data_IF_892567187851
#
_entry.id   IF_892567187851
#
_cell.length_a   1.000
_cell.length_b   1.000
_cell.length_c   1.000
_cell.angle_alpha   90.00
_cell.angle_beta   90.00
_cell.angle_gamma   90.00
#
_symmetry.space_group_name_H-M   'P 1'
#
loop_
_entity.id
_entity.type
_entity.pdbx_description
1 polymer ?
#
# COMPACT_ATOMS: atom_id res chain seq x y z
N UNK A 1 -0.83 -4.17 -7.11
CA UNK A 1 -1.88 -4.75 -7.27
C UNK A 1 -2.57 -5.17 -6.86
N UNK A 2 -3.92 -4.70 -7.10
CA UNK A 2 -4.62 -4.33 -6.18
C UNK A 2 -4.61 -2.56 -5.88
N UNK A 3 -5.05 -2.52 -4.43
CA UNK A 3 -4.68 -0.73 -3.96
C UNK A 3 -3.70 -1.13 -2.81
N UNK A 4 -3.42 0.06 -2.59
CA UNK A 4 -2.03 0.11 -1.63
C UNK A 4 -2.25 1.17 -0.85
N UNK A 5 -1.82 1.04 0.63
CA UNK A 5 -1.23 2.32 1.44
C UNK A 5 0.43 2.28 1.52
N UNK A 6 1.00 2.99 1.17
CA UNK A 6 3.08 2.70 1.85
C UNK A 6 2.87 3.83 3.20
N UNK A 7 3.63 3.26 4.07
CA UNK A 7 3.79 4.01 4.88
C UNK A 7 5.56 4.05 5.26
N UNK A 8 6.39 4.90 6.10
CA UNK A 8 7.32 5.03 5.99
C UNK A 8 7.72 5.15 7.38
N UNK A 9 8.21 4.93 9.14
CA UNK A 9 8.71 5.34 9.83
C UNK A 9 7.08 5.69 10.74
N UNK A 10 6.36 4.93 10.28
CA UNK A 10 5.17 4.88 10.87
C UNK A 10 4.17 6.23 10.29
N UNK A 11 4.73 6.68 9.00
CA UNK A 11 4.06 7.95 8.22
C UNK A 11 3.87 7.17 6.67
N UNK A 12 2.23 7.40 6.98
CA UNK A 12 1.68 7.63 5.39
C UNK A 12 2.39 8.04 4.20
N UNK A 13 3.13 7.72 3.06
CA UNK A 13 3.63 8.50 2.16
C UNK A 13 2.56 8.69 1.14
N UNK A 14 2.83 10.00 0.76
CA UNK A 14 1.45 10.53 -0.18
C UNK A 14 -0.02 10.75 0.47
N UNK A 15 -0.49 11.23 -0.51
CA UNK A 15 -1.99 11.47 -0.08
C UNK A 15 -3.61 10.93 -1.14
N UNK A 16 -2.70 10.22 -1.76
CA UNK A 16 -3.23 9.24 -2.61
C UNK A 16 -4.52 8.23 -2.34
N UNK A 17 -5.84 8.02 -2.40
CA UNK A 17 -6.75 6.96 -2.36
C UNK A 17 -7.89 7.19 -2.80
N UNK A 18 -7.81 6.07 -3.72
CA UNK A 18 -7.86 4.93 -3.45
C UNK A 18 -6.15 5.24 -4.64
N UNK A 19 -5.19 4.21 -4.32
CA UNK A 19 -3.99 4.15 -5.66
C UNK A 19 -3.34 2.73 -5.55
N UNK A 20 -3.50 2.36 -6.74
CA UNK A 20 -3.46 2.66 -7.97
C UNK A 20 -4.39 2.80 -9.00
N UNK A 21 -4.81 3.47 -9.96
CA UNK A 21 -5.93 3.84 -10.44
C UNK A 21 -6.38 2.49 -11.46
N UNK A 22 -7.33 2.02 -11.66
CA UNK A 22 -7.85 0.82 -12.74
C UNK A 22 -7.32 1.13 -13.64
N UNK A 23 -7.24 -0.19 -14.55
CA UNK A 23 -6.70 -0.32 -15.42
C UNK A 23 -7.26 -1.87 -16.00
N UNK A 24 -7.06 -1.91 -16.89
CA UNK A 24 -6.85 -3.85 -17.07
C UNK A 24 -5.34 -4.46 -17.09
N UNK A 25 -5.06 -4.91 -15.91
CA UNK A 25 -3.88 -5.56 -15.40
C UNK A 25 -3.14 -6.60 -16.35
N UNK A 26 -4.25 -7.07 -17.49
CA UNK A 26 -3.42 -8.23 -18.28
C UNK A 26 -2.58 -7.18 -19.57
N UNK A 27 -2.92 -5.95 -19.54
CA UNK A 27 -2.25 -5.12 -20.56
C UNK A 27 -1.31 -4.14 -19.80
N UNK A 28 -1.83 -3.73 -18.80
CA UNK A 28 -1.33 -2.00 -18.58
C UNK A 28 -1.52 -2.29 -16.96
N UNK A 29 -0.09 -2.16 -15.99
CA UNK A 29 -0.36 -1.95 -14.51
C UNK A 29 0.39 -0.69 -14.32
N UNK A 30 -0.65 0.09 -13.23
CA UNK A 30 -0.17 1.63 -12.70
C UNK A 30 1.56 1.47 -12.03
N UNK A 31 1.73 2.43 -11.57
CA UNK A 31 3.00 2.62 -10.42
C UNK A 31 2.80 4.06 -9.86
N UNK A 32 3.20 4.45 -8.66
CA UNK A 32 3.13 5.68 -8.39
C UNK A 32 4.45 5.91 -7.93
N UNK A 33 5.30 7.03 -8.01
CA UNK A 33 6.05 7.81 -7.75
C UNK A 33 6.10 8.45 -6.66
N UNK A 34 7.16 8.68 -5.26
CA UNK A 34 6.98 9.44 -4.22
C UNK A 34 8.24 10.06 -3.94
N UNK A 35 8.38 11.34 -3.42
CA UNK A 35 9.81 11.35 -2.67
C UNK A 35 9.77 10.80 -1.35
N UNK A 36 10.32 10.42 -0.73
CA UNK A 36 10.61 10.07 0.21
C UNK A 36 11.32 10.18 1.37
N UNK A 37 12.41 11.42 0.69
CA UNK A 37 13.63 12.32 1.57
C UNK A 37 13.32 12.31 2.83
N UNK A 38 11.91 12.86 2.96
CA UNK A 38 12.02 13.74 3.87
C UNK A 38 11.05 12.57 5.06
N UNK A 39 11.08 11.03 4.91
CA UNK A 39 10.73 9.88 5.62
C UNK A 39 11.47 9.52 6.29
N UNK A 40 12.55 9.15 5.43
CA UNK A 40 14.10 8.66 6.32
C UNK A 40 14.58 9.10 7.31
N UNK A 41 15.50 8.31 7.68
CA UNK A 41 16.30 8.97 9.26
C UNK A 41 17.54 8.16 9.12
N UNK A 42 18.82 8.49 10.13
CA UNK A 42 19.83 7.88 10.29
C UNK A 42 19.43 6.66 10.70
N UNK A 43 19.89 5.69 10.69
CA UNK A 43 19.93 4.66 11.66
C UNK A 43 18.63 3.61 10.91
N UNK A 44 17.93 2.84 11.57
CA UNK A 44 16.87 2.03 11.37
C UNK A 44 15.55 2.66 10.84
N UNK A 45 15.32 2.20 10.01
CA UNK A 45 13.88 2.82 9.51
C UNK A 45 13.11 1.34 8.99
N UNK A 46 12.12 1.93 9.23
CA UNK A 46 10.88 0.68 8.72
C UNK A 46 10.13 1.24 7.46
N UNK A 47 9.62 0.25 6.29
CA UNK A 47 8.74 0.58 5.37
C UNK A 47 7.74 -0.66 5.36
N UNK A 48 6.27 0.08 5.77
CA UNK A 48 5.33 -0.91 5.83
C UNK A 48 4.41 -0.31 4.20
N UNK A 49 3.47 -1.65 4.00
CA UNK A 49 2.41 -1.82 3.28
C UNK A 49 1.20 -2.40 3.24
N UNK A 50 0.23 -1.60 3.58
CA UNK A 50 -0.98 -2.36 3.11
C UNK A 50 -1.85 -2.56 1.84
N UNK A 51 -1.77 -3.75 1.72
CA UNK A 51 -2.15 -4.50 0.53
C UNK A 51 -3.98 -4.24 0.71
N UNK A 52 -5.08 -3.71 -0.32
CA UNK A 52 -6.47 -3.58 -0.98
C UNK A 52 -6.78 -4.60 -1.92
N UNK A 53 -8.15 -5.57 -2.48
CA UNK A 53 -7.99 -6.10 -3.44
C UNK A 53 -8.48 -4.94 -4.67
N UNK A 54 -8.68 -3.65 -4.37
CA UNK A 54 -9.42 -2.74 -5.17
C UNK A 54 -10.17 -4.07 -6.97
N UNK A 55 -9.89 -3.37 -7.79
CA UNK A 55 -10.26 -4.08 -9.13
C UNK A 55 -9.25 -5.60 -9.33
N UNK A 56 -8.28 -5.94 -8.69
CA UNK A 56 -7.58 -7.24 -9.03
C UNK A 56 -8.53 -8.57 -8.17
N UNK A 57 -9.31 -8.87 -8.53
CA UNK A 57 -9.99 -9.94 -7.59
C UNK A 57 -10.08 -11.12 -8.62
N UNK A 58 -11.08 -12.42 -8.22
CA UNK A 58 -10.57 -13.88 -8.57
C UNK A 58 -11.98 -13.50 -9.87
N UNK A 59 -13.14 -12.72 -9.20
CA UNK A 59 -14.83 -12.29 -10.01
C UNK A 59 -14.06 -12.08 -11.82
N UNK A 60 -13.00 -10.79 -11.35
CA UNK A 60 -12.62 -10.33 -12.73
C UNK A 60 -11.54 -11.14 -13.31
N UNK A 61 -11.29 -12.44 -13.20
CA UNK A 61 -10.31 -13.43 -13.85
C UNK A 61 -8.82 -12.90 -13.49
N UNK A 62 -8.97 -12.20 -12.30
CA UNK A 62 -7.40 -12.13 -11.90
C UNK A 62 -7.24 -12.94 -10.44
N UNK A 63 -6.01 -12.27 -9.13
CA UNK A 63 -5.87 -13.25 -8.29
C UNK A 63 -5.71 -12.47 -6.78
N UNK A 64 -4.99 -12.64 -5.96
CA UNK A 64 -4.79 -11.73 -4.71
C UNK A 64 -4.11 -10.75 -4.77
N UNK A 65 -3.73 -9.62 -3.80
CA UNK A 65 -3.25 -8.37 -4.02
C UNK A 65 -1.52 -8.82 -4.43
N UNK A 66 -0.93 -8.22 -4.69
CA UNK A 66 0.74 -8.07 -4.78
C UNK A 66 1.49 -6.74 -5.13
N UNK A 67 2.27 -6.70 -4.16
CA UNK A 67 3.23 -5.54 -4.36
C UNK A 67 4.41 -5.67 -4.99
N UNK A 68 4.87 -4.87 -6.05
CA UNK A 68 6.24 -4.59 -6.37
C UNK A 68 6.83 -3.02 -5.97
N UNK A 69 7.67 -2.86 -5.47
CA UNK A 69 8.46 -1.66 -4.92
C UNK A 69 9.57 -1.87 -5.12
N UNK A 70 9.93 -0.71 -4.95
CA UNK A 70 11.30 -0.03 -4.90
C UNK A 70 11.83 1.25 -4.54
N UNK A 71 12.59 1.73 -3.44
CA UNK A 71 13.11 2.84 -3.05
C UNK A 71 14.45 2.63 -3.98
N UNK A 72 14.91 4.16 -4.24
CA UNK A 72 15.84 4.81 -4.82
C UNK A 72 16.65 5.50 -3.54
N UNK A 73 17.30 5.44 -2.81
CA UNK A 73 18.22 6.55 -1.79
C UNK A 73 19.96 6.73 -2.69
N UNK A 74 19.84 8.22 -2.39
CA UNK A 74 21.09 8.70 -3.35
C UNK A 74 21.52 9.62 -1.77
N UNK A 75 22.85 9.20 -1.49
CA UNK A 75 23.90 9.56 0.05
C UNK A 75 24.26 10.92 -0.94
N UNK A 76 24.63 11.66 0.29
CA UNK A 76 25.65 13.04 0.24
C UNK A 76 26.95 12.88 -0.36
N UNK A 77 27.52 11.29 0.15
CA UNK A 77 28.64 10.74 -0.48
C UNK A 77 28.82 10.30 -2.34
N UNK A 78 27.81 10.63 -2.57
CA UNK A 78 27.11 10.21 -4.11
C UNK A 78 27.08 8.41 -3.97
N UNK A 79 27.06 8.23 -3.35
CA UNK A 79 26.48 6.66 -3.55
C UNK A 79 25.47 6.20 -3.46
N UNK A 80 25.02 4.76 -3.84
CA UNK A 80 23.18 4.79 -3.91
C UNK A 80 22.92 3.75 -3.10
N UNK A 81 21.89 3.47 -2.88
CA UNK A 81 21.00 2.09 -2.50
C UNK A 81 19.95 2.23 -3.11
N UNK A 82 19.46 0.61 -3.02
CA UNK A 82 18.37 0.46 -3.61
C UNK A 82 17.72 -0.30 -2.37
N UNK A 83 16.78 -0.49 -2.26
CA UNK A 83 15.68 -1.54 -1.47
C UNK A 83 14.44 -1.91 -2.74
N UNK A 84 14.53 -2.98 -2.30
CA UNK A 84 13.41 -3.85 -3.31
C UNK A 84 12.60 -5.18 -2.50
N UNK A 85 11.20 -5.01 -3.11
CA UNK A 85 10.15 -5.87 -2.69
C UNK A 85 10.87 -7.42 -2.93
N UNK A 86 11.36 -8.41 -2.26
CA UNK A 86 12.13 -9.40 -1.83
C UNK A 86 11.15 -10.86 -1.10
N UNK A 87 11.76 -11.68 -1.12
CA UNK A 87 11.32 -13.24 0.35
C UNK A 87 12.21 -12.55 1.67
N UNK A 88 12.66 -11.52 1.82
CA UNK A 88 12.89 -11.08 2.84
C UNK A 88 11.73 -10.57 3.99
N UNK A 89 10.69 -10.04 3.07
CA UNK A 89 9.77 -9.24 3.70
C UNK A 89 8.74 -9.77 4.37
N UNK A 90 8.28 -9.11 5.27
CA UNK A 90 7.85 -10.14 6.27
C UNK A 90 5.96 -9.64 6.02
N UNK A 91 4.98 -10.39 6.09
CA UNK A 91 3.37 -10.32 6.11
C UNK A 91 3.02 -10.67 7.03
N UNK A 92 1.87 -9.78 7.19
CA UNK A 92 1.18 -10.45 8.24
C UNK A 92 -0.41 -10.11 8.12
N UNK A 93 -1.72 -10.53 8.40
CA UNK A 93 -2.93 -10.18 8.73
C UNK A 93 -2.83 -8.87 9.80
N UNK A 94 -3.94 -7.77 9.12
CA UNK A 94 -3.97 -6.62 9.74
C UNK A 94 -5.63 -6.28 9.65
N UNK A 95 -5.94 -5.62 10.82
CA UNK A 95 -7.22 -5.47 11.21
C UNK A 95 -8.29 -4.99 9.94
N UNK A 96 -8.32 -4.87 8.99
CA UNK A 96 -9.28 -5.46 7.73
C UNK A 96 -9.08 -6.67 7.44
N UNK A 97 -10.32 -7.07 7.75
CA UNK A 97 -10.77 -8.92 7.61
C UNK A 97 -11.19 -8.53 6.10
N UNK A 98 -12.03 -7.69 5.68
CA UNK A 98 -12.49 -7.67 4.38
C UNK A 98 -12.36 -6.26 3.61
N UNK A 99 -11.94 -6.53 2.32
CA UNK A 99 -12.71 -4.62 1.82
C UNK A 99 -13.30 -5.34 0.19
N UNK A 100 -13.87 -4.62 0.03
CA UNK A 100 -14.40 -4.89 -1.61
C UNK A 100 -15.12 -3.07 -1.77
N UNK A 101 -14.81 -2.73 -2.94
CA UNK A 101 -15.32 -1.64 -3.78
C UNK A 101 -17.11 -1.25 -3.61
N UNK A 102 -17.98 -1.81 -3.68
CA UNK A 102 -19.21 -2.55 -3.42
C UNK A 102 -19.77 -2.55 -2.31
N UNK A 103 -19.19 -4.02 -1.84
CA UNK A 103 -19.18 -4.31 -0.01
C UNK A 103 -18.72 -3.45 0.92
N UNK A 104 -17.99 -2.81 0.69
CA UNK A 104 -17.39 -1.91 1.83
C UNK A 104 -15.94 -2.61 2.42
N UNK A 105 -15.55 -2.22 3.81
CA UNK A 105 -14.54 -2.62 4.08
C UNK A 105 -14.90 -3.42 5.76
N UNK A 106 -14.45 -4.45 6.09
CA UNK A 106 -14.73 -5.01 8.01
C UNK A 106 -13.34 -5.02 8.43
N UNK A 107 -13.59 -4.02 8.63
CA UNK A 107 -12.64 -3.62 10.46
C UNK A 107 -12.24 -3.99 11.98
N UNK A 108 -12.03 -5.04 12.20
CA UNK A 108 -11.94 -5.41 13.63
C UNK A 108 -10.28 -4.66 14.30
N UNK A 109 -10.74 -3.37 15.32
CA UNK A 109 -9.45 -3.41 15.86
C UNK A 109 -8.58 -3.92 16.83
N UNK A 110 -9.28 -5.11 17.38
CA UNK A 110 -8.87 -5.79 18.26
C UNK A 110 -6.93 -6.90 17.23
N UNK A 111 -7.41 -7.06 16.27
CA UNK A 111 -6.30 -7.20 15.61
C UNK A 111 -5.05 -6.02 15.01
N UNK A 112 -5.46 -5.08 15.53
CA UNK A 112 -4.22 -3.72 15.30
C UNK A 112 -3.33 -4.67 16.03
N UNK A 113 -1.77 -4.32 14.91
CA UNK A 113 -0.45 -4.61 15.86
C UNK A 113 0.14 -2.79 15.51
N UNK A 114 -0.27 -2.11 16.69
CA UNK A 114 0.34 -0.78 16.91
C UNK A 114 1.97 -1.03 17.09
N UNK A 115 2.60 0.35 15.72
CA UNK A 115 3.86 0.51 15.35
C UNK A 115 4.11 -0.25 14.38
N UNK A 116 3.53 -1.64 13.89
CA UNK A 116 4.15 -2.36 12.78
C UNK A 116 5.73 -1.97 11.37
N UNK A 117 4.67 -0.79 11.40
CA UNK A 117 5.31 0.24 9.99
C UNK A 117 6.34 1.16 11.15
N UNK A 118 6.96 1.08 12.29
CA UNK A 118 8.10 1.61 12.96
C UNK A 118 8.91 1.23 13.46
N UNK A 119 10.15 1.52 13.47
CA UNK A 119 11.33 0.75 14.16
C UNK A 119 11.20 0.39 15.35
N UNK A 120 11.77 -0.47 15.74
CA UNK A 120 10.97 -1.55 17.25
C UNK A 120 10.36 -2.32 17.30
N UNK A 121 9.15 -2.74 15.89
CA UNK A 121 8.50 -3.50 16.39
C UNK A 121 9.18 -4.67 16.08
N UNK A 122 8.76 -6.06 16.79
CA UNK A 122 8.62 -7.30 16.52
C UNK A 122 8.05 -8.14 16.16
N UNK A 123 8.35 -8.27 14.78
CA UNK A 123 7.51 -9.10 13.74
C UNK A 123 8.14 -10.51 13.16
N UNK A 124 8.81 -11.36 14.54
CA UNK A 124 9.24 -12.67 15.04
C UNK A 124 7.81 -13.59 14.33
N UNK A 125 6.57 -13.58 14.53
CA UNK A 125 6.04 -13.94 14.11
C UNK A 125 5.47 -13.83 12.75
N UNK A 126 5.87 -13.20 12.02
CA UNK A 126 5.07 -12.72 10.88
C UNK A 126 5.86 -13.62 9.86
N UNK A 127 5.00 -14.28 8.98
CA UNK A 127 5.66 -15.17 7.80
C UNK A 127 6.70 -14.30 6.75
N UNK A 128 7.40 -14.92 5.89
CA UNK A 128 8.46 -14.49 5.26
C UNK A 128 7.13 -14.29 3.98
N UNK A 129 7.31 -12.79 2.79
CA UNK A 129 7.02 -13.09 1.49
C UNK A 129 6.58 -13.77 0.85
N UNK A 130 6.08 -14.52 -0.18
CA UNK A 130 6.71 -15.57 -1.05
C UNK A 130 6.63 -14.61 -2.60
N UNK A 131 7.53 -14.87 -3.76
CA UNK A 131 7.36 -14.43 -4.75
C UNK A 131 6.05 -14.69 -5.46
N UNK A 132 4.90 -13.76 -6.05
CA UNK A 132 4.39 -13.61 -6.54
C UNK A 132 4.48 -13.83 -7.69
N UNK A 133 3.35 -14.53 -9.08
CA UNK A 133 3.42 -14.63 -10.26
C UNK A 133 3.52 -13.02 -11.04
N UNK A 134 4.43 -12.97 -11.74
CA UNK A 134 4.42 -11.34 -12.39
C UNK A 134 3.12 -11.45 -13.11
N UNK A 135 2.69 -10.19 -13.11
CA UNK A 135 1.71 -9.42 -14.17
C UNK A 135 1.96 -9.58 -15.52
N UNK A 136 0.72 -10.00 -16.68
CA UNK A 136 1.34 -9.70 -18.00
C UNK A 136 1.15 -8.48 -18.47
N UNK A 137 0.31 -7.50 -18.12
CA UNK A 137 0.87 -6.18 -18.33
C UNK A 137 2.01 -5.36 -17.48
N UNK A 138 2.63 -4.42 -18.78
CA UNK A 138 3.50 -3.92 -18.62
C UNK A 138 3.05 -2.68 -17.50
N UNK A 139 4.32 -2.48 -16.56
CA UNK A 139 4.33 -1.36 -15.78
C UNK A 139 4.33 -0.14 -16.39
N UNK A 140 3.68 0.83 -15.87
CA UNK A 140 3.28 2.43 -16.55
C UNK A 140 3.53 3.27 -15.71
N UNK A 141 3.95 4.89 -15.47
CA UNK A 141 4.25 5.46 -14.47
C UNK A 141 2.63 6.12 -14.49
N UNK A 142 1.97 6.60 -13.58
CA UNK A 142 0.54 6.70 -13.40
C UNK A 142 0.47 8.30 -13.21
N UNK A 143 2.01 8.89 -13.36
CA UNK A 143 2.15 10.44 -13.37
C UNK A 143 1.32 10.97 -14.78
N UNK A 144 0.86 10.33 -15.84
CA UNK A 144 0.24 11.08 -16.79
C UNK A 144 -1.19 11.00 -16.65
N UNK A 145 -1.45 11.12 -15.14
CA UNK A 145 -2.77 11.49 -14.77
C UNK A 145 -2.75 12.21 -13.66
N UNK A 146 -3.88 13.04 -13.02
CA UNK A 146 -3.66 13.62 -11.95
C UNK A 146 -4.29 12.06 -10.79
N UNK A 147 -3.83 11.73 -9.57
CA UNK A 147 -4.00 11.24 -8.71
C UNK A 147 -5.55 11.13 -8.22
N UNK A 148 -6.09 10.12 -7.58
CA UNK A 148 -7.55 10.63 -6.72
C UNK A 148 -6.88 10.70 -5.39
N UNK A 149 -7.58 12.02 -4.57
CA UNK A 149 -7.22 12.27 -3.55
C UNK A 149 -8.71 12.54 -2.51
N UNK A 150 -8.71 12.30 -1.55
CA UNK A 150 -9.76 13.01 -0.75
C UNK A 150 -9.16 14.45 -0.76
N UNK A 151 -10.47 15.33 -1.42
CA UNK A 151 -10.35 16.99 -1.66
C UNK A 151 -11.19 17.46 -0.50
N UNK A 152 -12.35 17.32 0.25
CA UNK A 152 -13.19 17.86 1.29
C UNK A 152 -13.86 17.20 2.00
N UNK A 153 -13.20 17.25 3.35
CA UNK A 153 -14.40 16.43 4.42
C UNK A 153 -15.70 16.96 4.34
N UNK A 154 -16.95 16.61 4.80
CA UNK A 154 -18.17 17.17 4.98
C UNK A 154 -18.87 16.54 6.37
N UNK A 155 -19.26 17.74 7.11
CA UNK A 155 -19.98 17.33 8.29
C UNK A 155 -20.88 17.37 8.18
N UNK A 156 -21.83 15.80 8.81
CA UNK A 156 -23.07 16.25 9.09
C UNK A 156 -23.82 17.12 9.52
N UNK A 157 -25.01 17.52 8.74
CA UNK A 157 -25.76 18.62 9.17
C UNK A 157 -27.07 18.35 10.31
N UNK A 158 -27.53 16.63 10.35
CA UNK A 158 -28.42 16.97 11.00
C UNK A 158 -28.49 15.02 10.82
N UNK A 159 -28.97 14.33 12.50
CA UNK A 159 -28.78 13.13 12.67
C UNK A 159 -30.42 12.99 13.50
N UNK A 160 -30.85 11.43 12.25
CA UNK A 160 -32.50 11.08 12.62
C UNK A 160 -32.23 9.67 13.10
N UNK A 161 -33.11 9.22 14.07
CA UNK A 161 -33.42 7.59 14.20
C UNK A 161 -34.69 7.15 13.25
N UNK A 162 -34.58 6.99 12.23
CA UNK A 162 -35.92 6.50 11.26
C UNK A 162 -36.55 5.44 11.91
N UNK A 163 -38.14 5.36 12.34
CA UNK A 163 -39.03 4.15 12.85
C UNK A 163 -38.93 3.37 11.58
#
# INVERSE_FOLDING_TARGET
MGYYELRINGRKVGDHQPDPGWTDYDKLVLYSTYDVTDFLREGKNVVGVMLGNGRYIKQYGYGPPKLILQINIEFSDGSSRMIVTDETWKVSKGPIIENDIYNGETYDARLEKEGWDSPGYDDSEWENAKIAKPPRGRLVSQATFPPIKAVRTIQPISISNPK
#
